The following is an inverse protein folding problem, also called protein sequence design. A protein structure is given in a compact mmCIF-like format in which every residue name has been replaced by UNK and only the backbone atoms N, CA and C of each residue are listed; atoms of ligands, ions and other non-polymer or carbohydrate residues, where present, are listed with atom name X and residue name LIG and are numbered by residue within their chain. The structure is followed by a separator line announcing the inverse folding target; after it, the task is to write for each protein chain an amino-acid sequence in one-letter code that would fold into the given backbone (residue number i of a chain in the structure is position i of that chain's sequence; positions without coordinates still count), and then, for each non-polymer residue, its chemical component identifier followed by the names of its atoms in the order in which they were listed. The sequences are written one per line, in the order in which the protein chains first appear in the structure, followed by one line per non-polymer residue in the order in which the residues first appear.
data_IF_645965862461
#
_entry.id   IF_645965862461
#
_cell.length_a   1.000
_cell.length_b   1.000
_cell.length_c   1.000
_cell.angle_alpha   90.00
_cell.angle_beta   90.00
_cell.angle_gamma   90.00
#
_symmetry.space_group_name_H-M   'P 1'
#
loop_
_entity.id
_entity.type
_entity.pdbx_description
1 polymer ?
#
# COMPACT_ATOMS: atom_id res chain seq x y z
N UNK A 1 -7.03 -6.89 -0.80
CA UNK A 1 -6.22 -6.99 0.26
C UNK A 1 -7.60 -7.88 1.51
N UNK A 2 -7.33 -8.41 2.55
CA UNK A 2 -8.14 -9.06 3.20
C UNK A 2 -9.17 -8.12 3.99
N UNK A 3 -10.75 -8.77 3.58
CA UNK A 3 -11.75 -8.25 4.48
C UNK A 3 -12.36 -9.54 5.27
N UNK A 4 -12.23 -9.06 6.53
CA UNK A 4 -12.92 -10.32 7.41
C UNK A 4 -14.56 -10.24 7.03
N UNK A 5 -15.43 -10.75 7.05
CA UNK A 5 -16.83 -11.02 6.95
C UNK A 5 -16.73 -11.25 8.41
N UNK A 6 -18.35 -9.89 8.98
CA UNK A 6 -18.73 -10.51 10.39
C UNK A 6 -19.52 -11.13 10.05
N UNK A 7 -19.79 -11.49 11.06
CA UNK A 7 -20.96 -12.86 12.10
C UNK A 7 -22.35 -12.13 12.34
N UNK A 8 -22.01 -10.79 12.73
CA UNK A 8 -23.16 -10.13 12.89
C UNK A 8 -23.67 -8.64 12.71
N UNK A 9 -24.67 -8.23 11.92
CA UNK A 9 -25.19 -7.52 11.12
C UNK A 9 -24.84 -6.11 11.82
N UNK A 10 -23.39 -5.62 11.11
CA UNK A 10 -23.33 -4.01 10.96
C UNK A 10 -23.58 -2.84 11.99
N UNK A 11 -24.20 -3.12 12.77
CA UNK A 11 -24.80 -1.69 14.00
C UNK A 11 -24.11 -1.71 15.12
N UNK A 12 -23.27 -2.47 15.44
CA UNK A 12 -22.58 -2.79 16.28
C UNK A 12 -20.45 -2.77 16.21
N UNK A 13 -20.79 -2.47 14.90
CA UNK A 13 -18.73 -2.74 14.34
C UNK A 13 -18.47 -1.74 13.79
N UNK A 14 -18.92 -0.35 13.91
CA UNK A 14 -18.55 0.94 13.07
C UNK A 14 -17.01 1.54 13.87
N UNK A 15 -16.21 1.41 15.14
CA UNK A 15 -15.68 1.36 15.48
C UNK A 15 -15.04 0.74 15.80
N UNK A 16 -15.12 -0.24 15.93
CA UNK A 16 -14.33 -1.87 16.14
C UNK A 16 -12.89 -1.71 15.74
N UNK A 17 -11.61 -1.39 16.43
CA UNK A 17 -10.59 -1.33 16.45
C UNK A 17 -9.55 -2.81 16.65
N UNK A 18 -8.95 -3.22 15.99
CA UNK A 18 -7.27 -3.88 15.98
C UNK A 18 -7.37 -4.44 17.20
N UNK A 19 -7.19 -3.35 18.24
CA UNK A 19 -6.36 -2.77 19.60
C UNK A 19 -7.71 -3.60 20.40
N UNK A 20 -8.89 -3.56 20.13
CA UNK A 20 -9.89 -3.96 21.06
C UNK A 20 -9.92 -5.40 20.71
N UNK A 21 -9.33 -6.29 20.15
CA UNK A 21 -9.48 -7.69 19.45
C UNK A 21 -7.79 -8.25 20.30
N UNK A 22 -7.25 -7.17 21.05
CA UNK A 22 -6.01 -7.94 21.54
C UNK A 22 -5.80 -8.30 23.13
N UNK A 23 -5.13 -8.70 23.97
CA UNK A 23 -5.17 -8.82 25.27
C UNK A 23 -3.47 -8.76 25.18
N UNK A 24 -3.73 -7.32 25.45
CA UNK A 24 -2.11 -6.50 26.03
C UNK A 24 -1.27 -7.05 27.15
N UNK A 25 -2.06 -7.96 27.88
CA UNK A 25 -1.45 -8.12 29.47
C UNK A 25 -1.00 -9.64 28.61
N UNK A 26 -1.21 -10.51 27.86
CA UNK A 26 -0.70 -11.95 27.81
C UNK A 26 -0.13 -11.96 26.37
N UNK A 27 -0.35 -10.77 25.67
CA UNK A 27 -0.20 -10.15 24.41
C UNK A 27 -0.30 -11.48 23.23
N UNK A 28 -1.91 -11.51 23.89
CA UNK A 28 -2.72 -12.59 22.75
C UNK A 28 -3.90 -12.10 21.63
N UNK A 29 -4.32 -12.85 20.81
CA UNK A 29 -5.99 -12.32 20.33
C UNK A 29 -6.78 -12.71 21.33
N UNK A 30 -7.61 -12.17 21.46
CA UNK A 30 -9.10 -12.30 22.48
C UNK A 30 -9.74 -13.10 21.25
N UNK A 31 -9.66 -14.59 21.51
CA UNK A 31 -10.45 -15.60 20.68
C UNK A 31 -11.43 -15.43 20.70
N UNK A 32 -12.36 -15.70 22.02
CA UNK A 32 -13.50 -15.89 22.23
C UNK A 32 -14.18 -14.43 21.56
N UNK A 33 -14.32 -13.26 21.59
CA UNK A 33 -14.27 -12.39 20.79
C UNK A 33 -14.01 -12.12 19.43
N UNK A 34 -12.81 -12.44 18.92
CA UNK A 34 -12.88 -12.78 17.11
C UNK A 34 -14.03 -13.97 16.78
N UNK A 35 -14.19 -15.31 17.41
CA UNK A 35 -14.94 -16.06 17.07
C UNK A 35 -16.62 -15.49 16.93
N UNK A 36 -16.87 -14.60 17.80
CA UNK A 36 -18.09 -14.34 17.82
C UNK A 36 -18.32 -13.35 17.24
N UNK A 37 -17.39 -12.46 16.33
CA UNK A 37 -17.61 -10.87 15.72
C UNK A 37 -17.35 -11.87 14.29
N UNK A 38 -16.52 -12.58 13.98
CA UNK A 38 -16.47 -12.91 12.46
C UNK A 38 -16.51 -14.11 12.04
N UNK A 39 -16.91 -14.69 10.73
CA UNK A 39 -16.65 -16.46 10.16
C UNK A 39 -15.65 -16.47 10.65
N UNK A 40 -15.52 -18.59 11.14
CA UNK A 40 -14.21 -19.31 11.65
C UNK A 40 -13.26 -19.14 10.97
N UNK A 41 -13.57 -19.25 9.32
CA UNK A 41 -12.35 -19.05 7.97
C UNK A 41 -12.01 -17.83 8.39
N UNK A 42 -12.34 -16.60 8.37
CA UNK A 42 -11.33 -15.49 8.90
C UNK A 42 -10.66 -15.28 9.98
N UNK A 43 -11.59 -15.90 11.12
CA UNK A 43 -11.40 -15.41 12.48
C UNK A 43 -9.46 -16.58 12.55
N UNK A 44 -9.91 -17.73 11.93
CA UNK A 44 -8.89 -18.17 12.14
C UNK A 44 -7.75 -17.64 11.59
N UNK A 45 -7.56 -16.98 10.47
CA UNK A 45 -7.15 -15.63 9.49
C UNK A 45 -6.63 -14.84 10.59
N UNK A 46 -7.03 -14.25 11.24
CA UNK A 46 -6.87 -13.37 12.36
C UNK A 46 -5.86 -13.79 13.27
N UNK A 47 -6.23 -14.69 13.49
CA UNK A 47 -5.53 -15.39 15.17
C UNK A 47 -3.96 -15.84 14.67
N UNK A 48 -4.26 -16.77 13.20
CA UNK A 48 -2.71 -16.47 12.71
C UNK A 48 -1.65 -15.38 12.50
N UNK A 49 -2.03 -14.07 12.79
CA UNK A 49 -1.57 -13.05 12.67
C UNK A 49 -0.49 -12.60 13.56
N UNK A 50 0.97 -12.75 13.70
CA UNK A 50 1.76 -12.85 14.70
C UNK A 50 1.51 -10.93 14.67
N UNK A 51 1.40 -11.13 16.90
CA UNK A 51 1.41 -10.06 17.38
C UNK A 51 3.02 -9.77 17.66
N UNK A 52 3.14 -8.55 18.13
CA UNK A 52 4.89 -8.11 17.79
C UNK A 52 5.13 -8.58 19.69
N UNK A 53 6.10 -8.77 20.06
CA UNK A 53 6.79 -9.19 20.78
C UNK A 53 6.75 -7.94 22.13
N UNK A 54 7.05 -6.63 21.47
CA UNK A 54 7.83 -5.55 21.54
C UNK A 54 6.97 -4.59 20.85
N UNK A 55 6.20 -3.71 22.02
CA UNK A 55 5.19 -2.57 21.51
C UNK A 55 6.16 -1.73 20.83
N UNK A 56 5.36 -1.71 19.47
CA UNK A 56 5.83 -0.91 17.98
C UNK A 56 4.66 0.18 17.99
N UNK A 57 4.81 1.49 17.55
CA UNK A 57 3.78 2.29 17.30
C UNK A 57 3.94 1.86 15.60
N UNK A 58 2.39 2.13 15.52
CA UNK A 58 1.55 1.84 14.61
C UNK A 58 2.46 2.69 13.07
N UNK A 59 2.48 2.06 12.29
CA UNK A 59 2.99 2.53 10.57
C UNK A 59 2.62 2.40 9.54
N UNK A 60 2.63 3.16 8.55
CA UNK A 60 1.81 2.79 7.03
C UNK A 60 3.08 2.08 6.77
N UNK A 61 2.60 0.86 6.04
CA UNK A 61 2.87 -0.09 5.25
C UNK A 61 2.72 -0.24 3.63
N UNK A 62 3.50 -0.13 3.15
CA UNK A 62 3.09 -0.23 1.46
C UNK A 62 3.31 -1.10 0.72
N UNK A 63 2.14 -2.12 0.81
CA UNK A 63 2.11 -4.02 0.13
C UNK A 63 2.41 -3.83 -1.48
N UNK A 64 2.83 -3.02 -2.23
CA UNK A 64 3.27 -3.30 -3.68
C UNK A 64 4.75 -3.31 -3.28
N UNK A 65 5.06 -3.33 -2.27
CA UNK A 65 6.99 -3.04 -2.23
C UNK A 65 7.20 -4.35 -1.09
N UNK A 66 8.16 -4.89 -1.16
CA UNK A 66 8.23 -6.01 -1.09
C UNK A 66 8.79 -5.89 0.47
N UNK A 67 9.78 -4.65 1.04
CA UNK A 67 10.15 -4.06 2.21
C UNK A 67 9.01 -3.13 2.70
N UNK A 68 7.74 -2.90 2.27
CA UNK A 68 7.02 -2.54 3.13
C UNK A 68 7.13 -0.66 2.63
N UNK A 69 7.91 -0.45 1.93
CA UNK A 69 8.52 1.49 1.69
C UNK A 69 7.27 1.68 0.45
N UNK A 70 7.40 2.78 1.01
CA UNK A 70 6.37 3.89 0.02
C UNK A 70 7.86 4.16 -0.63
N UNK A 71 7.44 4.38 -1.94
CA UNK A 71 8.41 5.71 -2.84
C UNK A 71 7.43 6.15 -4.01
N UNK A 72 7.87 7.29 -4.51
CA UNK A 72 7.23 7.56 -5.54
C UNK A 72 6.89 6.88 -7.26
N UNK A 73 8.40 5.98 -6.94
CA UNK A 73 8.28 5.35 -8.37
C UNK A 73 7.35 3.41 -8.09
N UNK A 74 7.41 3.22 -7.12
CA UNK A 74 6.47 1.94 -6.82
C UNK A 74 4.49 2.91 -6.56
N UNK A 75 4.52 4.09 -6.45
CA UNK A 75 3.03 4.50 -6.47
C UNK A 75 2.98 4.51 -7.67
N UNK A 76 3.67 5.02 -8.93
CA UNK A 76 3.45 5.50 -9.73
C UNK A 76 3.13 3.96 -11.08
N UNK A 77 4.28 2.91 -10.23
CA UNK A 77 3.41 1.24 -10.84
C UNK A 77 2.08 1.05 -10.55
N UNK A 78 1.85 0.86 -9.45
CA UNK A 78 0.53 0.78 -8.39
C UNK A 78 -0.70 1.67 -9.83
N UNK A 79 -0.20 2.85 -9.53
CA UNK A 79 -1.36 3.76 -10.51
C UNK A 79 -1.38 3.51 -11.96
N UNK A 80 -0.23 3.19 -12.82
CA UNK A 80 -0.31 2.85 -13.85
C UNK A 80 -0.68 1.54 -14.30
N UNK A 81 -0.96 0.84 -13.11
CA UNK A 81 -1.36 -0.75 -13.46
C UNK A 81 -3.12 -0.57 -13.44
N UNK A 82 -3.59 0.11 -12.24
CA UNK A 82 -4.67 0.35 -12.18
C UNK A 82 -5.52 0.96 -13.38
N UNK A 83 -4.76 2.20 -13.86
CA UNK A 83 -4.98 2.65 -15.42
C UNK A 83 -4.95 1.74 -16.60
N UNK A 84 -4.67 0.78 -16.45
CA UNK A 84 -4.62 -0.19 -17.72
C UNK A 84 -3.58 0.57 -18.61
N UNK A 85 -2.34 0.99 -18.30
CA UNK A 85 -1.81 1.45 -19.08
C UNK A 85 -0.38 0.23 -18.41
N UNK A 86 -0.22 -0.74 -18.69
CA UNK A 86 0.44 -1.94 -18.28
C UNK A 86 1.56 -1.63 -19.77
N UNK A 87 2.79 -1.44 -19.63
CA UNK A 87 3.75 -1.22 -20.99
C UNK A 87 5.05 -0.64 -20.73
N UNK A 88 6.29 -1.18 -21.23
CA UNK A 88 7.26 -0.56 -20.43
C UNK A 88 8.29 0.93 -20.86
N UNK A 89 6.85 1.85 -21.22
CA UNK A 89 7.29 3.03 -21.09
C UNK A 89 8.38 3.57 -21.12
N UNK A 90 9.15 3.04 -19.49
CA UNK A 90 10.02 3.28 -18.90
C UNK A 90 11.35 2.84 -19.69
N UNK A 91 11.79 2.08 -20.55
CA UNK A 91 12.27 1.37 -20.88
C UNK A 91 12.49 2.05 -22.59
N UNK A 92 11.36 2.85 -23.23
CA UNK A 92 11.57 3.17 -24.07
C UNK A 92 12.04 5.00 -24.43
N UNK A 93 11.01 5.62 -22.94
CA UNK A 93 11.09 6.39 -22.82
C UNK A 93 12.74 7.27 -22.44
N UNK A 94 13.74 6.17 -21.54
CA UNK A 94 15.20 5.52 -21.32
C UNK A 94 15.96 5.88 -22.64
N UNK A 95 15.36 5.24 -23.68
CA UNK A 95 16.32 5.57 -24.79
C UNK A 95 15.74 6.74 -25.24
N UNK A 96 14.66 7.47 -25.51
CA UNK A 96 14.30 8.29 -26.14
C UNK A 96 15.31 9.85 -25.10
N UNK A 97 15.29 9.91 -23.46
CA UNK A 97 16.03 10.57 -23.03
C UNK A 97 17.62 10.58 -23.06
N UNK A 98 18.13 9.55 -23.19
CA UNK A 98 19.27 8.37 -23.53
C UNK A 98 19.54 9.35 -24.82
N UNK A 99 18.96 8.99 -25.71
CA UNK A 99 19.36 9.99 -27.15
C UNK A 99 19.09 11.69 -27.27
N UNK A 100 18.27 12.16 -26.52
CA UNK A 100 18.33 13.54 -26.36
C UNK A 100 19.60 14.06 -25.32
N UNK A 101 19.67 13.27 -24.37
CA UNK A 101 20.94 14.34 -23.77
C UNK A 101 21.98 13.74 -23.96
N UNK A 102 22.34 12.61 -25.07
CA UNK A 102 23.85 12.10 -24.61
C UNK A 102 23.88 12.74 -26.20
N UNK A 103 23.16 13.84 -26.80
CA UNK A 103 23.51 14.74 -28.08
C UNK A 103 24.10 15.57 -27.23
N UNK A 104 25.66 16.76 -27.81
CA UNK A 104 26.02 17.70 -26.69
C UNK A 104 24.87 18.71 -27.75
N UNK A 105 24.11 19.44 -26.94
CA UNK A 105 23.39 20.35 -27.56
C UNK A 105 24.73 21.58 -26.94
N UNK A 106 24.95 22.39 -28.29
CA UNK A 106 25.49 23.42 -28.17
C UNK A 106 24.08 24.55 -28.76
N UNK A 107 24.46 25.83 -27.48
CA UNK A 107 23.56 26.91 -27.09
C UNK A 107 22.14 26.48 -26.87
N UNK A 108 21.83 27.31 -25.45
CA UNK A 108 20.78 27.36 -24.91
C UNK A 108 19.21 27.73 -25.94
N UNK A 109 18.49 27.33 -26.64
CA UNK A 109 17.44 27.14 -27.37
C UNK A 109 16.57 28.53 -26.64
N UNK A 110 17.17 30.14 -27.06
CA UNK A 110 15.83 30.74 -26.37
C UNK A 110 14.36 30.89 -27.09
N UNK A 111 13.80 30.76 -26.79
CA UNK A 111 12.43 30.98 -27.48
C UNK A 111 11.95 32.18 -27.20
N UNK A 112 12.36 33.50 -28.29
CA UNK A 112 11.76 34.55 -28.04
C UNK A 112 10.13 34.53 -28.65
N UNK A 113 9.56 34.91 -27.69
CA UNK A 113 8.05 35.46 -27.92
C UNK A 113 7.68 36.40 -28.49
N UNK A 114 6.79 35.98 -29.42
CA UNK A 114 6.52 36.53 -30.98
C UNK A 114 5.68 37.52 -30.29
N UNK A 115 6.20 38.79 -30.75
CA UNK A 115 5.62 40.23 -30.22
C UNK A 115 4.08 40.50 -30.46
N UNK A 116 3.15 40.82 -29.83
CA UNK A 116 1.70 40.89 -30.00
C UNK A 116 1.40 42.25 -31.55
#
# INVERSE_FOLDING_TARGET
MFKPRPRIESNQVEDLRVNDLINFESKTWRHDVIDGLFLEADSCKIQCLPLPITPRRDSLIWNADRMGRFSVRSGYYVARKLLGREGNVGEEQAKCWKAIWGRRFTRKLNFSCGDW
#
